data_IF_369621615405
#
_entry.id   IF_369621615405
#
_cell.length_a   1.000
_cell.length_b   1.000
_cell.length_c   1.000
_cell.angle_alpha   90.00
_cell.angle_beta   90.00
_cell.angle_gamma   90.00
#
_symmetry.space_group_name_H-M   'P 1'
#
loop_
_entity.id
_entity.type
_entity.pdbx_description
1 polymer ?
#
# COMPACT_ATOMS: atom_id res chain seq x y z
N UNK A 1 -2.14 -13.02 -11.09
CA UNK A 1 -2.72 -12.89 -11.82
C UNK A 1 -4.09 -12.77 -11.82
N UNK A 2 -4.97 -11.83 -12.46
CA UNK A 2 -6.59 -11.91 -12.59
C UNK A 2 -7.40 -12.76 -13.36
N UNK A 3 -6.98 -13.36 -14.10
CA UNK A 3 -7.32 -15.03 -15.22
C UNK A 3 -7.18 -16.05 -14.54
N UNK A 4 -8.31 -16.30 -13.75
CA UNK A 4 -8.31 -17.79 -13.64
C UNK A 4 -7.71 -19.18 -13.89
N UNK A 5 -7.86 -19.00 -15.37
CA UNK A 5 -7.41 -19.70 -16.66
C UNK A 5 -5.95 -20.07 -16.39
N UNK A 6 -4.77 -18.37 -16.45
CA UNK A 6 -3.84 -18.39 -16.14
C UNK A 6 -2.92 -18.74 -15.04
N UNK A 7 -4.02 -19.00 -13.79
CA UNK A 7 -3.04 -19.21 -12.46
C UNK A 7 -2.46 -20.53 -12.84
N UNK A 8 -1.43 -20.45 -12.11
CA UNK A 8 0.08 -21.76 -11.89
C UNK A 8 -0.08 -22.36 -11.10
N UNK A 9 -0.04 -23.68 -11.11
CA UNK A 9 0.26 -24.81 -10.14
C UNK A 9 1.86 -24.84 -9.94
N UNK A 10 2.25 -25.58 -8.69
CA UNK A 10 3.14 -25.91 -8.22
C UNK A 10 3.93 -27.04 -8.97
N UNK A 11 4.72 -27.63 -10.54
CA UNK A 11 5.69 -27.95 -10.27
C UNK A 11 6.18 -28.87 -9.28
N UNK A 12 6.26 -30.40 -9.35
CA UNK A 12 6.96 -31.40 -8.52
C UNK A 12 8.28 -30.78 -8.43
N UNK A 13 9.46 -30.14 -9.24
CA UNK A 13 10.50 -29.39 -9.07
C UNK A 13 11.15 -28.36 -8.45
N UNK A 14 9.56 -27.77 -8.24
CA UNK A 14 9.43 -26.24 -7.45
C UNK A 14 9.18 -26.83 -5.93
N UNK A 15 8.54 -27.53 -5.85
CA UNK A 15 7.77 -27.99 -4.69
C UNK A 15 9.00 -28.30 -3.36
N UNK A 16 8.81 -27.47 -2.35
CA UNK A 16 7.34 -26.83 -2.01
C UNK A 16 8.07 -25.10 -2.43
N UNK A 17 6.75 -24.15 -2.50
CA UNK A 17 6.56 -22.96 -2.79
C UNK A 17 5.61 -21.99 -2.05
N UNK A 18 6.84 -21.34 -1.22
CA UNK A 18 6.17 -20.61 -0.18
C UNK A 18 4.65 -21.12 0.45
N UNK A 19 4.87 -22.17 0.63
CA UNK A 19 3.76 -22.70 1.67
C UNK A 19 3.01 -23.94 0.50
N UNK A 20 3.07 -23.71 -0.93
CA UNK A 20 1.94 -24.22 -1.74
C UNK A 20 2.76 -25.35 -2.10
N UNK A 21 1.80 -26.84 -2.11
CA UNK A 21 2.52 -28.20 -2.50
C UNK A 21 2.31 -28.75 -4.08
N UNK A 22 2.93 -29.39 -4.38
CA UNK A 22 2.75 -30.24 -5.79
C UNK A 22 1.59 -29.89 -6.03
N UNK A 23 0.96 -29.49 -7.02
CA UNK A 23 -0.27 -29.29 -7.93
C UNK A 23 -1.38 -28.53 -7.48
N UNK A 24 -0.91 -27.79 -6.47
CA UNK A 24 -1.64 -26.42 -6.09
C UNK A 24 -1.37 -25.52 -6.94
N UNK A 25 -2.93 -24.86 -7.11
CA UNK A 25 -3.01 -23.69 -7.80
C UNK A 25 -2.78 -22.56 -6.93
N UNK A 26 -1.73 -21.53 -7.07
CA UNK A 26 -1.72 -20.26 -6.96
C UNK A 26 -2.43 -19.54 -7.04
N UNK A 27 -3.61 -19.37 -6.42
CA UNK A 27 -4.67 -18.22 -6.48
C UNK A 27 -4.14 -16.77 -6.22
N UNK A 28 -3.47 -16.54 -5.24
CA UNK A 28 -2.82 -15.06 -4.95
C UNK A 28 -1.95 -14.76 -6.11
N UNK A 29 -2.34 -13.56 -6.56
CA UNK A 29 -2.20 -13.13 -7.62
C UNK A 29 -0.73 -12.33 -7.86
N UNK A 30 0.02 -12.16 -6.70
CA UNK A 30 1.14 -11.49 -6.53
C UNK A 30 2.40 -12.62 -6.31
N UNK A 31 2.15 -13.29 -6.01
CA UNK A 31 2.85 -15.22 -5.32
C UNK A 31 2.73 -15.90 -6.76
N UNK A 32 1.23 -15.37 -7.49
CA UNK A 32 1.44 -16.79 -9.12
C UNK A 32 2.56 -15.54 -10.13
N UNK A 33 2.45 -14.63 -9.98
CA UNK A 33 3.34 -13.42 -10.84
C UNK A 33 4.69 -13.83 -10.23
N UNK A 34 5.01 -13.90 -8.84
CA UNK A 34 6.41 -14.08 -8.80
C UNK A 34 7.25 -15.96 -8.97
N UNK A 35 6.21 -17.08 -8.89
CA UNK A 35 6.13 -18.06 -9.33
C UNK A 35 6.54 -17.79 -10.90
N UNK A 36 5.89 -17.24 -11.84
CA UNK A 36 6.17 -17.14 -13.41
C UNK A 36 7.65 -16.62 -13.00
N UNK A 37 8.01 -15.53 -12.68
CA UNK A 37 9.43 -14.71 -13.13
C UNK A 37 10.16 -15.34 -12.90
N UNK A 38 10.09 -16.51 -11.82
CA UNK A 38 11.13 -17.54 -10.96
C UNK A 38 11.70 -18.55 -12.20
N UNK A 39 10.84 -19.49 -12.22
CA UNK A 39 10.61 -20.42 -13.00
C UNK A 39 10.01 -20.70 -14.21
N UNK A 40 9.69 -19.63 -14.76
CA UNK A 40 9.26 -19.55 -16.23
C UNK A 40 9.74 -18.09 -17.09
N UNK A 41 10.76 -17.40 -16.50
CA UNK A 41 10.86 -16.11 -17.31
C UNK A 41 10.91 -16.00 -18.57
N UNK A 42 11.12 -17.17 -18.93
CA UNK A 42 11.20 -17.44 -20.71
C UNK A 42 9.37 -17.12 -21.39
N UNK A 43 8.88 -17.06 -20.56
CA UNK A 43 7.15 -16.44 -21.00
C UNK A 43 7.24 -15.17 -20.93
N UNK A 44 8.09 -14.53 -20.68
CA UNK A 44 8.48 -12.93 -20.48
C UNK A 44 9.35 -12.66 -20.93
N UNK A 45 9.44 -12.33 -22.47
CA UNK A 45 10.95 -12.02 -22.97
C UNK A 45 11.21 -10.83 -22.83
N UNK A 46 10.37 -9.89 -21.74
CA UNK A 46 10.96 -8.58 -22.13
C UNK A 46 11.67 -8.67 -20.51
N UNK A 47 10.92 -9.58 -19.73
CA UNK A 47 11.59 -10.04 -18.06
C UNK A 47 12.96 -10.65 -18.32
N UNK A 48 12.96 -11.85 -19.38
CA UNK A 48 14.13 -12.73 -19.77
C UNK A 48 15.61 -11.84 -20.30
N UNK A 49 15.24 -10.73 -20.96
CA UNK A 49 16.03 -10.09 -21.42
C UNK A 49 17.01 -8.97 -19.93
N UNK A 50 16.49 -9.12 -19.03
CA UNK A 50 16.95 -7.92 -17.96
C UNK A 50 18.25 -8.63 -17.24
N UNK A 51 19.20 -7.73 -17.23
CA UNK A 51 20.31 -8.17 -16.60
C UNK A 51 19.73 -9.04 -14.98
N UNK A 52 20.44 -9.66 -14.04
CA UNK A 52 20.45 -10.49 -12.99
C UNK A 52 20.01 -9.20 -12.28
N UNK A 53 20.91 -8.03 -11.65
CA UNK A 53 20.41 -7.30 -10.81
C UNK A 53 18.91 -6.29 -11.24
N UNK A 54 18.80 -6.44 -12.37
CA UNK A 54 17.39 -5.16 -12.84
C UNK A 54 16.43 -6.58 -12.51
N UNK A 55 16.42 -7.72 -12.66
CA UNK A 55 15.39 -9.09 -12.29
C UNK A 55 15.21 -9.10 -11.00
N UNK A 56 16.18 -8.94 -10.14
CA UNK A 56 15.76 -8.99 -8.84
C UNK A 56 15.25 -7.54 -8.08
N UNK A 57 15.69 -6.47 -8.67
CA UNK A 57 15.07 -5.26 -8.64
C UNK A 57 13.12 -5.69 -8.73
N UNK A 58 12.94 -6.31 -10.11
CA UNK A 58 11.52 -6.54 -10.40
C UNK A 58 10.77 -7.56 -9.56
N UNK A 59 11.64 -8.51 -9.46
CA UNK A 59 11.38 -9.59 -8.18
C UNK A 59 11.05 -8.69 -7.25
N UNK A 60 11.94 -8.15 -6.13
CA UNK A 60 11.32 -7.65 -5.02
C UNK A 60 10.11 -6.43 -5.03
N UNK A 61 10.26 -5.65 -5.77
CA UNK A 61 9.37 -4.44 -5.96
C UNK A 61 7.63 -5.82 -6.10
N UNK A 62 7.35 -6.94 -7.03
CA UNK A 62 6.34 -7.08 -6.94
C UNK A 62 6.29 -7.96 -5.55
N UNK A 63 7.22 -8.30 -5.06
CA UNK A 63 6.76 -9.60 -4.21
C UNK A 63 7.43 -9.70 -2.93
N UNK A 64 8.14 -9.12 -2.17
CA UNK A 64 9.09 -8.59 -1.23
C UNK A 64 9.07 -7.85 -0.05
N UNK A 65 8.63 -6.68 -0.52
CA UNK A 65 8.37 -5.02 0.42
C UNK A 65 6.92 -5.55 1.09
N UNK A 66 6.08 -6.15 0.93
CA UNK A 66 4.66 -6.64 1.59
C UNK A 66 3.79 -5.33 2.17
N UNK A 67 4.93 -3.19 1.96
CA UNK A 67 4.20 -2.52 1.69
C UNK A 67 3.16 -2.36 0.83
N UNK A 68 1.89 -1.39 1.01
CA UNK A 68 0.99 -1.04 0.37
C UNK A 68 0.80 0.89 0.40
N UNK A 69 1.41 1.39 -0.64
CA UNK A 69 1.33 2.52 -0.07
C UNK A 69 0.01 3.28 -0.36
N UNK A 70 -0.88 2.98 -0.77
CA UNK A 70 -2.65 3.02 -1.00
C UNK A 70 -3.06 2.86 0.37
N UNK A 71 -2.50 1.87 0.93
CA UNK A 71 -3.15 1.62 2.60
C UNK A 71 -2.12 2.44 3.84
N UNK A 72 -1.42 3.67 3.33
CA UNK A 72 -1.26 4.56 4.31
C UNK A 72 -2.09 5.85 3.44
N UNK A 73 -1.97 6.30 2.46
CA UNK A 73 -3.04 7.01 1.53
C UNK A 73 -3.69 7.24 2.24
N UNK A 74 -4.85 6.17 2.16
CA UNK A 74 -6.14 6.13 2.31
C UNK A 74 -6.42 5.88 4.05
N UNK A 75 -5.32 5.72 5.07
CA UNK A 75 -5.00 5.29 6.51
C UNK A 75 -6.07 4.41 6.37
N UNK A 76 -6.26 3.16 5.60
CA UNK A 76 -7.30 2.40 5.55
C UNK A 76 -6.75 0.72 6.83
N UNK A 77 -5.73 0.62 6.27
CA UNK A 77 -4.96 -0.39 7.25
C UNK A 77 -4.48 -0.08 8.66
N UNK A 78 -4.30 -0.88 9.87
CA UNK A 78 -3.71 -0.72 10.94
C UNK A 78 -2.27 -0.26 10.63
N UNK A 79 -1.69 0.37 11.52
CA UNK A 79 -0.14 0.71 11.55
C UNK A 79 0.61 -0.33 11.25
N UNK A 80 0.48 -1.09 12.22
CA UNK A 80 1.61 -2.55 11.79
C UNK A 80 1.44 -3.33 10.48
N UNK A 81 -0.37 -3.28 9.65
CA UNK A 81 -0.11 -3.80 8.27
C UNK A 81 0.45 -2.95 7.27
N UNK A 82 0.60 -1.78 7.48
CA UNK A 82 0.84 -0.82 6.62
C UNK A 82 2.29 -0.90 6.92
N UNK A 83 3.21 -1.08 7.83
CA UNK A 83 4.41 -0.36 8.13
C UNK A 83 5.52 -1.78 8.83
N UNK A 84 5.16 -2.63 9.66
CA UNK A 84 5.90 -3.81 9.95
C UNK A 84 7.24 -4.16 9.06
N UNK A 85 6.54 -4.38 7.88
CA UNK A 85 7.21 -5.02 6.87
C UNK A 85 8.03 -4.18 6.50
N UNK A 86 7.61 -3.24 5.74
CA UNK A 86 9.07 -1.75 5.66
C UNK A 86 9.94 -1.48 6.81
N UNK A 87 9.22 -1.48 7.57
CA UNK A 87 10.30 -0.91 8.94
C UNK A 87 11.44 -1.93 9.23
N UNK A 88 10.83 -3.69 9.37
CA UNK A 88 11.78 -4.52 9.37
C UNK A 88 12.81 -4.09 8.27
N UNK A 89 12.26 -4.24 6.77
CA UNK A 89 13.38 -4.18 5.78
C UNK A 89 14.48 -2.86 5.62
N UNK A 90 13.67 -2.01 6.55
CA UNK A 90 13.98 -0.30 6.32
C UNK A 90 15.45 -0.47 7.99
N UNK A 91 15.36 -1.20 9.15
CA UNK A 91 15.85 -0.67 10.17
C UNK A 91 16.93 -1.44 10.56
N UNK A 92 17.77 -2.70 9.37
CA UNK A 92 18.73 -2.81 9.64
C UNK A 92 19.14 -3.76 10.64
N UNK A 93 18.47 -4.81 11.29
CA UNK A 93 19.37 -5.52 12.07
C UNK A 93 19.88 -6.63 10.96
N UNK A 94 20.99 -6.42 11.25
CA UNK A 94 21.86 -7.81 10.40
C UNK A 94 21.90 -8.77 9.65
N UNK A 95 20.54 -8.60 8.34
CA UNK A 95 20.60 -9.93 7.75
C UNK A 95 19.16 -9.66 6.15
N UNK A 96 19.02 -8.44 6.29
CA UNK A 96 18.13 -7.85 4.87
C UNK A 96 19.08 -7.41 3.86
N UNK A 97 19.01 -9.14 2.89
CA UNK A 97 19.33 -8.49 1.42
C UNK A 97 19.24 -7.79 0.72
N UNK A 98 18.33 -6.99 1.29
CA UNK A 98 17.74 -5.79 0.28
C UNK A 98 18.60 -4.74 0.01
N UNK A 99 18.93 -4.67 -1.32
CA UNK A 99 19.89 -3.09 -2.11
C UNK A 99 18.53 -1.85 -1.74
N UNK A 100 19.66 -0.59 -1.81
CA UNK A 100 18.75 0.37 -1.85
C UNK A 100 18.06 0.91 -3.19
N UNK A 101 18.95 0.06 -4.25
CA UNK A 101 18.50 0.19 -5.62
C UNK A 101 17.17 -0.44 -5.70
N UNK A 102 16.81 -1.43 -4.62
CA UNK A 102 15.53 -2.20 -5.08
C UNK A 102 14.44 -1.59 -4.47
N UNK A 103 14.89 -1.21 -3.33
CA UNK A 103 14.33 0.08 -2.33
C UNK A 103 13.68 1.01 -3.18
N UNK A 104 14.50 1.73 -3.90
CA UNK A 104 14.37 3.12 -4.59
C UNK A 104 13.52 2.35 -6.14
N UNK A 105 13.80 1.57 -6.65
CA UNK A 105 13.38 1.46 -8.04
C UNK A 105 11.57 0.74 -7.32
N UNK A 106 11.61 0.21 -6.36
CA UNK A 106 10.06 -0.21 -5.39
C UNK A 106 9.06 1.62 -5.33
N UNK A 107 10.06 1.87 -5.48
CA UNK A 107 8.87 3.47 -5.05
C UNK A 107 9.26 4.02 -6.51
N UNK A 108 9.84 3.91 -7.42
CA UNK A 108 9.88 4.48 -8.63
C UNK A 108 8.75 3.51 -9.27
N UNK A 109 8.16 2.31 -8.93
CA UNK A 109 7.25 1.76 -9.89
C UNK A 109 6.09 2.04 -8.83
N UNK A 110 5.81 2.56 -8.17
CA UNK A 110 4.38 3.03 -7.80
C UNK A 110 4.11 3.78 -8.34
N UNK A 111 5.00 5.32 -9.25
CA UNK A 111 4.26 6.21 -10.00
C UNK A 111 4.03 5.25 -11.68
N UNK A 112 4.46 4.11 -11.80
CA UNK A 112 3.89 3.61 -12.91
C UNK A 112 2.71 2.74 -12.74
N UNK A 113 2.28 1.94 -11.40
CA UNK A 113 1.07 1.69 -11.06
C UNK A 113 0.11 2.63 -11.02
N UNK A 114 0.32 3.85 -10.61
CA UNK A 114 -0.20 4.91 -10.23
C UNK A 114 -0.91 5.65 -11.59
N UNK A 115 0.01 5.32 -12.82
CA UNK A 115 0.38 5.59 -14.29
C UNK A 115 -0.74 5.23 -14.82
N UNK A 116 -1.31 3.64 -14.66
CA UNK A 116 -2.06 3.04 -15.28
C UNK A 116 -1.65 2.75 -16.63
N UNK A 117 -1.37 1.35 -16.80
CA UNK A 117 -0.85 0.84 -17.80
C UNK A 117 -2.30 0.89 -18.76
N UNK A 118 -2.66 1.82 -19.01
CA UNK A 118 -3.55 1.60 -20.50
C UNK A 118 -3.27 1.22 -21.96
N UNK A 119 -3.85 0.03 -22.42
CA UNK A 119 -3.45 -0.43 -23.30
C UNK A 119 -3.58 1.06 -24.66
N UNK A 120 -3.23 0.22 -25.91
CA UNK A 120 -3.52 1.65 -27.02
C UNK A 120 -4.82 1.52 -27.19
N UNK A 121 -5.32 2.37 -27.60
CA UNK A 121 -5.34 3.91 -28.35
C UNK A 121 -4.36 4.98 -27.06
N UNK A 122 -4.74 4.60 -25.88
CA UNK A 122 -4.98 5.63 -24.72
C UNK A 122 -2.92 5.44 -24.55
N UNK A 123 -2.35 5.16 -25.03
CA UNK A 123 -0.81 5.63 -25.14
C UNK A 123 0.20 5.90 -23.67
N UNK A 124 0.06 4.24 -22.97
CA UNK A 124 0.61 4.53 -21.25
C UNK A 124 0.26 5.10 -20.29
N UNK A 125 1.08 6.50 -19.97
CA UNK A 125 0.47 7.46 -19.02
C UNK A 125 -0.37 8.01 -18.84
N UNK A 126 -1.51 7.73 -19.88
CA UNK A 126 -2.46 9.06 -20.07
C UNK A 126 -3.36 9.49 -18.75
N UNK A 127 -3.85 8.18 -18.10
CA UNK A 127 -4.21 8.01 -16.45
C UNK A 127 -3.65 9.32 -15.61
N UNK A 128 -2.35 8.98 -15.41
CA UNK A 128 -1.52 9.78 -14.60
C UNK A 128 -1.62 10.91 -15.25
N UNK A 129 -1.37 12.02 -16.36
CA UNK A 129 -1.07 12.67 -16.96
C UNK A 129 -2.52 13.65 -17.03
N UNK A 130 -3.40 12.54 -17.06
CA UNK A 130 -5.04 13.92 -17.70
C UNK A 130 -6.00 13.54 -16.89
N UNK A 131 -5.98 12.25 -16.27
CA UNK A 131 -7.26 11.27 -15.25
C UNK A 131 -7.12 11.18 -13.85
N UNK A 132 -5.56 11.45 -13.44
CA UNK A 132 -5.48 11.12 -11.82
C UNK A 132 -5.79 12.52 -10.73
N UNK A 133 -6.47 11.74 -9.88
CA UNK A 133 -7.02 13.03 -9.33
C UNK A 133 -6.08 13.85 -8.83
N UNK A 134 -5.70 15.15 -8.89
CA UNK A 134 -4.61 15.61 -8.21
C UNK A 134 -3.95 15.54 -6.66
N UNK A 135 -5.14 15.85 -6.18
CA UNK A 135 -5.44 15.58 -4.88
C UNK A 135 -4.61 14.27 -4.23
N UNK A 136 -5.22 13.10 -4.43
CA UNK A 136 -4.87 11.60 -4.81
C UNK A 136 -3.19 11.53 -4.79
N UNK A 137 -2.70 12.46 -5.84
CA UNK A 137 -1.11 12.67 -6.06
C UNK A 137 -0.38 13.33 -5.11
N UNK A 138 -0.91 14.17 -5.16
CA UNK A 138 -0.49 15.38 -3.26
C UNK A 138 -0.45 14.06 -2.34
N UNK A 139 -1.58 13.76 -1.96
CA UNK A 139 -1.58 12.84 -0.70
C UNK A 139 -0.05 11.61 -0.59
N UNK A 140 -0.34 11.27 -1.90
CA UNK A 140 0.83 10.01 -2.01
C UNK A 140 1.98 10.51 -1.85
N UNK A 141 2.17 11.69 -2.27
CA UNK A 141 3.62 12.36 -2.64
C UNK A 141 3.81 12.93 -1.69
N UNK A 142 3.29 13.79 -0.70
CA UNK A 142 3.35 13.94 1.18
C UNK A 142 3.42 12.67 1.90
N UNK A 143 2.62 11.33 1.53
CA UNK A 143 3.50 10.72 2.55
C UNK A 143 4.44 9.96 2.49
N UNK A 144 5.22 10.45 1.79
CA UNK A 144 6.69 9.93 1.50
C UNK A 144 7.34 10.80 3.33
N UNK A 145 7.40 11.60 3.43
CA UNK A 145 8.05 12.02 4.64
C UNK A 145 7.61 11.30 5.71
N UNK A 146 6.30 10.54 5.95
CA UNK A 146 6.26 9.73 7.03
C UNK A 146 6.76 8.26 6.62
N UNK A 147 7.06 7.57 5.89
CA UNK A 147 7.82 6.69 5.19
C UNK A 147 8.88 7.10 5.66
N UNK A 148 9.78 7.98 5.72
CA UNK A 148 11.01 8.11 6.18
C UNK A 148 11.38 7.99 7.43
N UNK A 149 9.97 8.91 7.97
CA UNK A 149 9.73 8.16 9.78
C UNK A 149 10.37 6.90 10.42
N UNK A 150 9.77 6.27 9.67
CA UNK A 150 9.43 4.74 10.40
C UNK A 150 10.35 4.06 10.48
N UNK A 151 12.06 4.63 10.33
CA UNK A 151 13.30 4.37 10.73
C UNK A 151 13.58 5.22 12.25
N UNK A 152 13.04 6.08 12.19
CA UNK A 152 13.02 6.84 13.82
C UNK A 152 12.17 6.25 14.65
N UNK A 153 10.81 6.14 14.16
CA UNK A 153 9.66 6.58 15.48
C UNK A 153 9.12 5.03 15.14
N UNK A 154 7.84 4.40 15.91
CA UNK A 154 6.92 3.62 15.82
C UNK A 154 5.90 3.51 15.07
N UNK A 155 5.62 2.46 14.21
CA UNK A 155 4.21 2.47 13.60
C UNK A 155 3.15 3.15 13.89
N UNK A 156 2.63 3.21 14.88
CA UNK A 156 1.74 3.63 15.87
C UNK A 156 1.66 5.69 15.46
N UNK A 157 3.44 6.00 16.13
CA UNK A 157 3.78 7.01 15.96
C UNK A 157 3.76 8.12 14.67
N UNK A 158 4.11 7.29 13.72
CA UNK A 158 4.19 7.33 12.08
C UNK A 158 2.70 7.81 11.82
N UNK A 159 1.57 7.09 11.74
CA UNK A 159 0.15 6.88 11.65
C UNK A 159 -0.62 8.29 11.86
N UNK A 160 -0.03 8.17 13.93
CA UNK A 160 -0.95 9.31 14.09
C UNK A 160 -0.58 10.46 13.34
N UNK A 161 1.47 11.08 13.06
CA UNK A 161 1.22 12.22 12.73
C UNK A 161 0.95 12.48 11.34
N UNK A 162 0.76 11.36 10.60
CA UNK A 162 0.13 11.43 9.02
C UNK A 162 -1.36 11.90 9.25
N UNK A 163 -2.41 11.35 10.53
CA UNK A 163 -3.61 11.66 10.29
C UNK A 163 -3.78 13.02 10.70
N UNK A 164 -3.15 13.38 11.74
CA UNK A 164 -3.46 14.85 12.27
C UNK A 164 -2.72 15.86 11.19
N UNK A 165 -1.57 15.61 10.19
CA UNK A 165 -1.23 16.45 9.11
C UNK A 165 -2.14 16.07 8.42
N UNK A 166 -3.12 15.35 7.85
CA UNK A 166 -3.48 15.46 6.76
C UNK A 166 -5.31 16.13 7.12
N UNK A 167 -5.40 16.04 8.71
CA UNK A 167 -6.36 16.50 9.02
C UNK A 167 -6.32 18.47 8.94
N UNK A 168 -5.00 18.46 9.59
CA UNK A 168 -5.13 20.11 9.04
C UNK A 168 -4.78 20.35 7.46
N UNK A 169 -4.78 19.75 7.02
CA UNK A 169 -4.21 20.49 5.36
C UNK A 169 -5.70 20.28 4.62
N UNK A 170 -6.55 19.53 5.40
CA UNK A 170 -8.11 19.51 4.72
C UNK A 170 -8.86 20.45 4.55
N UNK A 171 -9.56 21.43 3.43
CA UNK A 171 -10.36 22.39 3.52
C UNK A 171 -11.40 21.89 4.19
N UNK A 172 -11.99 20.84 4.71
CA UNK A 172 -12.82 20.35 4.84
C UNK A 172 -13.11 20.30 6.82
N UNK A 173 -11.91 20.69 7.27
CA UNK A 173 -11.85 20.52 8.60
C UNK A 173 -11.68 21.84 9.27
N UNK A 174 -12.39 21.98 10.58
CA UNK A 174 -12.29 23.18 11.18
C UNK A 174 -11.35 23.60 12.00
N UNK A 175 -10.07 23.05 11.09
CA UNK A 175 -8.39 23.53 11.43
C UNK A 175 -8.16 22.89 13.06
N UNK A 176 -9.38 22.56 14.22
CA UNK A 176 -9.17 22.08 15.49
C UNK A 176 -8.87 20.84 15.19
N UNK A 177 -8.03 19.77 15.82
CA UNK A 177 -8.29 18.26 15.61
C UNK A 177 -9.18 17.82 16.48
N UNK A 178 -9.70 16.92 16.31
CA UNK A 178 -11.17 16.30 16.65
C UNK A 178 -10.50 15.07 17.90
N UNK A 179 -11.06 15.89 18.80
CA UNK A 179 -11.25 14.75 20.08
C UNK A 179 -12.32 13.82 20.83
N UNK A 180 -11.79 13.19 21.36
CA UNK A 180 -12.76 12.17 22.44
C UNK A 180 -12.43 10.22 21.41
N UNK A 181 -12.92 9.68 21.59
CA UNK A 181 -13.39 8.18 21.34
C UNK A 181 -13.54 8.37 19.50
N UNK A 182 -14.00 9.37 19.18
CA UNK A 182 -14.20 9.68 17.37
C UNK A 182 -13.49 10.18 16.78
N UNK A 183 -12.31 10.35 17.62
CA UNK A 183 -11.22 11.01 16.14
C UNK A 183 -10.39 10.38 15.82
N UNK A 184 -9.91 8.96 15.86
CA UNK A 184 -9.19 8.78 14.85
C UNK A 184 -10.13 8.01 13.64
N UNK A 185 -11.76 7.60 13.81
CA UNK A 185 -12.56 7.46 12.72
C UNK A 185 -12.65 8.27 11.94
N UNK A 186 -12.75 9.56 12.47
CA UNK A 186 -13.11 10.49 11.74
C UNK A 186 -12.06 10.74 10.93
N UNK A 187 -10.73 11.05 11.51
CA UNK A 187 -9.46 11.47 10.39
C UNK A 187 -9.06 10.19 9.53
N UNK A 188 -9.44 9.42 10.05
CA UNK A 188 -9.24 7.66 8.85
C UNK A 188 -9.84 8.14 7.98
N UNK A 189 -11.66 8.05 8.30
CA UNK A 189 -12.38 8.72 6.86
C UNK A 189 -12.27 9.70 6.44
N UNK A 190 -11.78 10.60 6.86
CA UNK A 190 -11.47 11.97 6.10
C UNK A 190 -10.03 11.51 4.77
N UNK A 191 -9.12 10.88 5.73
CA UNK A 191 -8.14 10.46 4.42
C UNK A 191 -8.73 9.20 3.41
N UNK A 192 -9.88 8.42 4.11
CA UNK A 192 -10.50 7.70 2.91
C UNK A 192 -11.33 8.19 1.72
N UNK A 193 -12.20 9.32 2.39
CA UNK A 193 -13.38 9.66 1.39
C UNK A 193 -12.62 10.99 0.88
N UNK A 194 -10.72 11.03 1.14
CA UNK A 194 -10.32 12.23 -0.03
C UNK A 194 -11.33 13.47 -0.20
N UNK A 195 -11.48 13.81 -1.47
CA UNK A 195 -12.09 14.83 -1.86
C UNK A 195 -13.47 14.90 -0.93
N UNK A 196 -14.00 13.85 -0.28
CA UNK A 196 -15.82 14.06 0.22
C UNK A 196 -15.70 13.83 1.03
N UNK A 197 -14.52 14.35 1.98
CA UNK A 197 -14.56 13.75 3.51
C UNK A 197 -15.82 14.69 4.21
N UNK A 198 -16.16 15.79 3.41
CA UNK A 198 -17.11 16.65 4.51
C UNK A 198 -18.81 15.71 4.53
N UNK A 199 -19.22 15.56 3.37
CA UNK A 199 -20.29 14.29 3.64
C UNK A 199 -20.14 13.36 4.25
N UNK A 200 -19.14 12.47 3.93
CA UNK A 200 -18.66 11.21 4.79
C UNK A 200 -18.33 11.76 6.62
N UNK A 201 -18.14 12.74 6.85
CA UNK A 201 -18.04 13.16 8.16
C UNK A 201 -19.62 13.70 8.33
N UNK A 202 -20.45 14.08 7.94
CA UNK A 202 -21.62 14.41 7.94
C UNK A 202 -22.75 13.22 8.00
N UNK A 203 -22.20 12.19 7.33
CA UNK A 203 -22.88 11.45 7.08
C UNK A 203 -22.86 10.20 8.80
N UNK A 204 -21.31 10.03 9.06
CA UNK A 204 -20.57 9.25 9.83
C UNK A 204 -21.26 9.79 11.21
N UNK A 205 -21.52 11.27 11.79
CA UNK A 205 -21.77 11.95 12.56
C UNK A 205 -23.95 11.99 12.97
N UNK A 206 -24.19 11.11 11.91
CA UNK A 206 -25.60 11.10 11.38
C UNK A 206 -25.75 9.65 11.64
N UNK A 207 -25.12 9.26 11.91
CA UNK A 207 -25.18 7.45 12.59
C UNK A 207 -25.87 7.25 13.75
N UNK A 208 -26.43 6.60 13.86
CA UNK A 208 -27.25 5.74 15.61
C UNK A 208 -26.45 5.47 16.49
N UNK A 209 -25.96 5.92 17.31
CA UNK A 209 -25.02 6.00 18.58
C UNK A 209 -24.03 4.93 18.32
N UNK A 210 -25.47 3.35 18.84
CA UNK A 210 -24.39 2.03 18.87
C UNK A 210 -23.69 2.07 17.08
N UNK A 211 -24.16 2.50 16.41
CA UNK A 211 -23.29 2.03 15.23
C UNK A 211 -21.89 3.21 15.22
N UNK A 212 -21.91 4.55 15.47
CA UNK A 212 -20.66 5.39 15.88
C UNK A 212 -19.98 4.82 16.47
N UNK A 213 -20.70 4.57 17.96
CA UNK A 213 -19.59 3.89 19.04
C UNK A 213 -18.76 2.31 18.61
N UNK A 214 -19.42 1.75 17.81
CA UNK A 214 -19.02 0.33 17.40
C UNK A 214 -17.58 0.91 15.82
N UNK A 215 -18.10 1.75 15.26
CA UNK A 215 -17.52 2.03 14.49
C UNK A 215 -15.94 3.04 14.90
N UNK A 216 -16.02 3.38 15.28
CA UNK A 216 -15.29 4.05 16.15
C UNK A 216 -14.04 3.22 17.24
N UNK A 217 -14.89 2.35 17.76
CA UNK A 217 -14.08 1.18 18.74
C UNK A 217 -13.34 0.67 17.52
N UNK A 218 -13.62 0.01 16.52
CA UNK A 218 -13.24 -0.49 15.07
C UNK A 218 -12.00 0.28 14.69
N UNK A 219 -12.31 1.32 14.02
CA UNK A 219 -11.14 2.09 13.57
C UNK A 219 -9.49 2.37 14.64
N UNK A 220 -10.01 2.68 16.19
CA UNK A 220 -9.68 2.79 17.05
C UNK A 220 -7.96 1.06 17.49
N UNK A 221 -8.95 0.43 16.48
CA UNK A 221 -7.76 -1.34 17.22
C UNK A 221 -7.25 -0.80 16.39
N UNK A 222 -5.97 -0.20 16.58
CA UNK A 222 -4.53 0.24 15.67
C UNK A 222 -3.61 0.36 16.41
N UNK A 223 -3.18 0.64 17.83
CA UNK A 223 -2.36 0.98 18.75
C UNK A 223 -2.07 2.54 18.59
N UNK A 224 -3.11 3.20 17.69
CA UNK A 224 -2.80 4.84 17.78
C UNK A 224 -3.64 5.54 18.53
N UNK A 225 -3.25 6.50 19.76
CA UNK A 225 -3.81 6.79 21.18
C UNK A 225 -4.96 7.74 20.60
N UNK A 226 -4.94 8.76 19.45
CA UNK A 226 -6.07 9.45 18.84
C UNK A 226 -6.36 10.57 20.03
N UNK A 227 -5.15 10.79 20.49
CA UNK A 227 -5.14 12.31 21.46
C UNK A 227 -4.73 13.69 20.94
#
# INVERSE_FOLDING_TARGET
>A
MKSGPLLPQVQAEHAPYHGFQVGEVIADHDRALCYVLEHYANVLPSYRGLGSAARRSAQFAKCDLFFNHGWLVQAEAPPGAVFTELRAALIRDHKSEIDRRDLAFYFVHWLTDLAGAEPTPLGGCEKFVCKFPLHVLNSFLRSFEFVERIVTSTEAEVMEEYLKTRWCESAASDASLPSGDTALARMRLLCMAQTSAGPVLEAFDSLPTEDRETLSFEMALTGCVGR
#
